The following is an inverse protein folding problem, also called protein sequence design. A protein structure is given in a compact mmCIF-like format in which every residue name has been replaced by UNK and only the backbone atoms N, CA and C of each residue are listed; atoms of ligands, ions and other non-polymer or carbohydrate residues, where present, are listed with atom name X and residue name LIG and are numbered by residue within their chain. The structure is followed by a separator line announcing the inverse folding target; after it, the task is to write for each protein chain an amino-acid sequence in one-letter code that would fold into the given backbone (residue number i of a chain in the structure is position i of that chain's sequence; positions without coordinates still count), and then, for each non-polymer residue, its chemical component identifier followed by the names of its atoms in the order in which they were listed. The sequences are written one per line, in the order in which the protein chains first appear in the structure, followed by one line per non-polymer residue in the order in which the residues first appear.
data_IF_633454119747
#
_entry.id   IF_633454119747
#
_cell.length_a   1.000
_cell.length_b   1.000
_cell.length_c   1.000
_cell.angle_alpha   90.00
_cell.angle_beta   90.00
_cell.angle_gamma   90.00
#
_symmetry.space_group_name_H-M   'P 1'
#
loop_
_entity.id
_entity.type
_entity.pdbx_description
1 polymer ?
#
# COMPACT_ATOMS: atom_id res chain seq x y z
N UNK A 1 -6.25 10.87 11.42
CA UNK A 1 -4.99 10.12 10.64
C UNK A 1 -4.44 8.92 11.59
N UNK A 2 -4.40 7.66 11.21
CA UNK A 2 -3.48 7.17 11.75
C UNK A 2 -1.77 6.49 10.76
N UNK A 3 -1.12 6.19 11.99
CA UNK A 3 0.21 6.20 11.24
C UNK A 3 0.72 4.37 11.23
N UNK A 4 0.33 3.57 10.35
CA UNK A 4 0.74 2.56 10.40
C UNK A 4 2.55 2.21 9.34
N UNK A 5 2.98 1.21 9.48
CA UNK A 5 3.85 0.64 8.44
C UNK A 5 3.68 -0.78 8.17
N UNK A 6 4.68 -1.02 6.97
CA UNK A 6 4.50 -2.35 5.74
C UNK A 6 5.32 -3.32 6.86
N UNK A 7 4.81 -4.44 7.12
CA UNK A 7 5.09 -5.68 7.43
C UNK A 7 6.58 -6.00 6.83
N UNK A 8 7.20 -5.49 5.81
CA UNK A 8 8.27 -5.73 5.15
C UNK A 8 9.65 -5.01 5.73
N UNK A 9 9.10 -3.71 6.37
CA UNK A 9 10.24 -3.50 7.44
C UNK A 9 10.94 -4.53 8.26
N UNK A 10 10.01 -5.33 8.68
CA UNK A 10 10.74 -6.73 9.39
C UNK A 10 10.90 -7.40 9.31
N UNK A 11 10.05 -8.27 7.99
CA UNK A 11 10.21 -9.46 7.66
C UNK A 11 9.61 -9.17 5.88
N UNK A 12 9.94 -10.51 5.36
CA UNK A 12 9.50 -10.23 3.87
C UNK A 12 8.74 -11.61 3.94
N UNK A 13 8.63 -12.13 5.13
CA UNK A 13 7.61 -13.35 5.38
C UNK A 13 6.12 -13.13 5.84
N UNK A 14 5.07 -13.54 5.78
CA UNK A 14 4.27 -14.06 6.85
C UNK A 14 4.03 -15.17 7.27
N UNK A 15 3.98 -16.05 8.67
CA UNK A 15 4.13 -16.79 9.23
C UNK A 15 3.88 -16.48 10.68
N UNK A 16 3.30 -17.31 11.88
CA UNK A 16 3.35 -16.71 13.17
C UNK A 16 4.60 -16.12 13.69
N UNK A 17 5.38 -16.98 13.58
CA UNK A 17 7.05 -16.46 14.15
C UNK A 17 7.22 -14.79 13.64
N UNK A 18 6.77 -14.86 12.11
CA UNK A 18 7.43 -13.45 11.61
C UNK A 18 6.50 -12.41 12.14
N UNK A 19 5.30 -12.40 11.68
CA UNK A 19 4.10 -12.05 12.65
C UNK A 19 4.18 -11.18 13.71
N UNK A 20 4.51 -12.66 15.12
CA UNK A 20 5.36 -11.98 16.17
C UNK A 20 6.00 -11.11 16.67
N UNK A 21 7.04 -11.09 15.80
CA UNK A 21 7.95 -9.94 15.14
C UNK A 21 7.85 -8.67 15.01
N UNK A 22 6.79 -8.75 14.09
CA UNK A 22 6.34 -7.50 13.19
C UNK A 22 5.48 -6.60 13.67
N UNK A 23 4.28 -7.45 14.71
CA UNK A 23 3.06 -7.00 15.42
C UNK A 23 4.09 -6.36 16.78
N UNK A 24 4.66 -6.79 17.23
CA UNK A 24 5.77 -6.37 18.57
C UNK A 24 6.56 -5.29 18.38
N UNK A 25 7.09 -5.44 17.16
CA UNK A 25 7.92 -4.26 16.54
C UNK A 25 7.39 -2.88 16.06
N UNK A 26 5.84 -2.91 15.21
CA UNK A 26 5.40 -2.29 15.47
C UNK A 26 4.48 -1.57 16.45
N UNK A 27 3.87 -2.31 17.45
CA UNK A 27 3.41 -1.97 19.01
C UNK A 27 4.56 -1.42 19.61
N UNK A 28 6.12 -1.56 19.59
CA UNK A 28 6.70 -0.35 20.39
C UNK A 28 6.97 0.19 19.69
N UNK A 29 7.06 0.91 18.60
CA UNK A 29 7.29 1.94 17.97
C UNK A 29 5.81 2.49 18.08
N UNK A 30 5.09 2.46 18.78
CA UNK A 30 3.66 3.22 19.14
C UNK A 30 2.90 3.38 17.55
N UNK A 31 2.99 2.64 16.89
CA UNK A 31 2.23 2.60 15.39
C UNK A 31 0.68 2.43 16.00
N UNK A 32 -0.33 2.80 14.97
CA UNK A 32 -1.65 2.29 14.87
C UNK A 32 -2.34 0.92 14.62
N UNK A 33 -1.47 0.85 13.62
CA UNK A 33 -1.33 -0.11 12.69
C UNK A 33 -0.33 -0.94 11.74
N UNK A 34 -0.55 -2.49 11.38
CA UNK A 34 0.72 -2.68 10.40
C UNK A 34 -0.39 -3.25 9.40
N UNK A 35 0.56 -2.82 8.33
CA UNK A 35 -0.10 -3.42 6.80
C UNK A 35 0.61 -4.79 6.77
N UNK A 36 -0.28 -5.79 6.56
CA UNK A 36 0.21 -6.91 6.10
C UNK A 36 0.38 -7.47 4.61
N UNK A 37 1.50 -8.05 4.12
CA UNK A 37 1.51 -8.47 3.00
C UNK A 37 0.70 -9.74 2.68
N UNK A 38 -0.72 -9.75 1.71
CA UNK A 38 -1.46 -11.01 1.25
C UNK A 38 -0.92 -11.67 0.14
N UNK A 39 0.26 -12.19 0.12
CA UNK A 39 0.78 -12.38 -0.97
C UNK A 39 0.69 -14.01 -1.32
N UNK A 40 -0.03 -15.16 -0.02
CA UNK A 40 -0.51 -16.66 0.53
C UNK A 40 -1.68 -16.41 1.00
N UNK A 41 -2.80 -15.56 0.43
CA UNK A 41 -3.96 -15.63 1.47
C UNK A 41 -4.44 -16.47 2.08
N UNK A 42 -4.22 -17.95 0.90
CA UNK A 42 -5.03 -19.23 1.41
C UNK A 42 -3.91 -19.84 2.44
N UNK A 43 -2.63 -19.26 2.74
CA UNK A 43 -1.57 -20.04 3.59
C UNK A 43 -1.49 -19.33 4.97
N UNK A 44 -2.03 -17.90 5.22
CA UNK A 44 -1.95 -17.69 6.18
C UNK A 44 -2.83 -17.72 7.71
N UNK A 45 -2.21 -18.32 8.65
CA UNK A 45 -3.03 -18.58 9.89
C UNK A 45 -3.48 -17.17 10.63
N UNK A 46 -5.28 -16.89 9.94
CA UNK A 46 -5.83 -15.58 10.31
C UNK A 46 -5.80 -15.46 12.16
N UNK A 47 -6.22 -17.16 12.52
CA UNK A 47 -6.66 -17.15 14.32
C UNK A 47 -5.61 -16.50 15.00
N UNK A 48 -4.47 -17.32 14.64
CA UNK A 48 -3.20 -16.72 15.22
C UNK A 48 -2.46 -15.28 15.23
N UNK A 49 -3.00 -15.10 13.94
CA UNK A 49 -2.51 -13.35 14.15
C UNK A 49 -3.13 -12.65 14.06
N UNK A 50 -4.98 -12.59 14.49
CA UNK A 50 -5.46 -11.85 15.56
C UNK A 50 -5.55 -12.29 16.34
N UNK A 51 -5.21 -12.87 17.25
CA UNK A 51 -4.61 -12.90 18.72
C UNK A 51 -3.76 -12.38 19.01
N UNK A 52 -2.41 -12.26 18.29
CA UNK A 52 -1.19 -11.11 18.37
C UNK A 52 -1.34 -10.00 18.12
N UNK A 53 -2.48 -9.86 17.10
CA UNK A 53 -3.10 -7.78 17.20
C UNK A 53 -3.95 -7.98 18.16
N UNK A 54 -4.76 -8.62 18.76
CA UNK A 54 -5.78 -8.22 19.70
C UNK A 54 -4.27 -8.18 21.10
N UNK A 55 -3.48 -8.77 21.25
CA UNK A 55 -3.02 -9.16 22.62
C UNK A 55 -1.65 -7.68 22.55
N UNK A 56 -1.60 -7.06 21.27
CA UNK A 56 -0.64 -5.98 21.30
C UNK A 56 -1.45 -4.47 20.57
N UNK A 57 -2.49 -4.72 20.91
CA UNK A 57 -3.73 -3.89 21.10
C UNK A 57 -4.17 -2.73 19.37
N UNK A 58 -3.14 -3.59 18.63
CA UNK A 58 -2.75 -3.17 17.41
C UNK A 58 -4.25 -3.60 16.23
N UNK A 59 -4.63 -2.68 15.17
CA UNK A 59 -5.06 -2.45 13.79
C UNK A 59 -4.34 -3.39 13.24
N UNK A 60 -4.82 -3.70 11.92
CA UNK A 60 -4.31 -3.95 10.81
C UNK A 60 -5.20 -3.40 9.41
N UNK A 61 -4.28 -2.97 8.36
CA UNK A 61 -4.71 -3.04 6.82
C UNK A 61 -4.11 -4.21 6.21
N UNK A 62 -4.72 -4.27 4.74
CA UNK A 62 -3.85 -6.07 4.10
C UNK A 62 -3.62 -4.97 2.56
N UNK A 63 -2.61 -5.60 2.07
CA UNK A 63 -2.13 -4.91 0.79
C UNK A 63 -1.77 -6.45 -0.34
N UNK A 64 -1.41 -6.58 -1.71
CA UNK A 64 -1.27 -7.37 -2.00
C UNK A 64 -1.01 -6.87 -3.64
N UNK A 65 0.67 -7.26 -4.45
CA UNK A 65 0.44 -7.88 -5.63
C UNK A 65 0.34 -9.08 -6.39
N UNK A 66 -0.47 -8.82 -7.03
CA UNK A 66 -0.79 -10.27 -7.95
C UNK A 66 0.01 -11.25 -8.67
N UNK A 67 0.22 -12.80 -8.10
CA UNK A 67 0.97 -13.71 -8.29
C UNK A 67 0.72 -13.49 -10.23
N UNK A 68 1.96 -13.88 -10.68
CA UNK A 68 2.18 -14.50 -11.99
C UNK A 68 1.18 -14.65 -12.92
N UNK A 69 0.80 -15.78 -12.00
CA UNK A 69 -0.56 -16.72 -13.16
C UNK A 69 -1.47 -16.23 -13.15
N UNK A 70 -1.74 -14.86 -11.96
CA UNK A 70 -3.22 -13.84 -11.63
C UNK A 70 -2.84 -13.14 -12.47
N UNK A 71 -1.97 -12.47 -13.23
CA UNK A 71 -1.77 -11.12 -13.73
C UNK A 71 -3.22 -10.78 -14.46
N UNK A 72 -3.48 -9.83 -14.73
CA UNK A 72 -5.04 -9.77 -14.63
C UNK A 72 -5.65 -9.36 -15.92
N UNK A 73 -4.62 -9.10 -16.54
CA UNK A 73 -4.88 -8.72 -18.38
C UNK A 73 -4.53 -9.66 -19.35
N UNK A 74 -4.08 -10.67 -18.66
CA UNK A 74 -3.41 -12.61 -18.90
C UNK A 74 -4.66 -13.32 -18.58
N UNK A 75 -5.06 -13.59 -17.28
CA UNK A 75 -5.50 -14.38 -16.78
C UNK A 75 -7.02 -13.71 -15.93
N UNK A 76 -7.88 -12.98 -15.93
CA UNK A 76 -8.73 -11.92 -15.26
C UNK A 76 -9.80 -12.80 -14.80
N UNK A 77 -10.04 -14.38 -15.35
CA UNK A 77 -10.95 -14.68 -13.92
C UNK A 77 -10.11 -15.59 -12.82
N UNK A 78 -8.61 -15.73 -13.11
CA UNK A 78 -7.75 -16.38 -11.80
C UNK A 78 -7.46 -15.10 -11.41
N UNK A 79 -7.64 -13.86 -11.51
CA UNK A 79 -7.49 -12.32 -10.84
C UNK A 79 -8.40 -12.65 -9.78
N UNK A 80 -10.08 -12.41 -10.78
CA UNK A 80 -10.74 -12.57 -9.87
C UNK A 80 -10.78 -13.35 -8.83
N UNK A 81 -11.11 -14.95 -8.82
CA UNK A 81 -10.79 -15.70 -7.66
C UNK A 81 -9.84 -14.83 -6.67
N UNK A 82 -8.37 -14.97 -7.18
CA UNK A 82 -7.45 -14.55 -6.19
C UNK A 82 -7.70 -13.30 -5.12
N UNK A 83 -8.40 -12.51 -5.55
CA UNK A 83 -8.97 -10.77 -5.18
C UNK A 83 -10.05 -11.29 -4.30
N UNK A 84 -10.99 -12.31 -4.75
CA UNK A 84 -11.86 -12.17 -3.63
C UNK A 84 -11.64 -13.19 -2.73
N UNK A 85 -10.68 -14.36 -2.66
CA UNK A 85 -9.79 -15.02 -1.72
C UNK A 85 -9.27 -14.47 -0.87
N UNK A 86 -8.35 -12.85 -1.21
CA UNK A 86 -7.51 -11.89 -0.53
C UNK A 86 -8.59 -10.99 0.26
N UNK A 87 -9.99 -10.59 0.07
CA UNK A 87 -10.87 -10.00 0.39
C UNK A 87 -11.49 -11.02 1.49
N UNK A 88 -12.25 -11.86 1.56
CA UNK A 88 -12.19 -12.98 2.51
C UNK A 88 -11.35 -13.05 3.76
N UNK A 89 -10.09 -13.23 3.83
CA UNK A 89 -8.80 -13.11 4.39
C UNK A 89 -8.43 -11.73 5.14
N UNK A 90 -8.79 -10.50 4.33
CA UNK A 90 -8.78 -9.32 4.87
C UNK A 90 -9.88 -8.97 5.75
N UNK A 91 -11.32 -9.30 5.79
CA UNK A 91 -12.32 -9.11 6.03
C UNK A 91 -12.25 -10.09 7.79
N UNK A 92 -11.56 -11.40 7.76
CA UNK A 92 -11.18 -12.22 9.15
C UNK A 92 -10.69 -11.55 9.53
N UNK A 93 -9.29 -10.87 8.93
CA UNK A 93 -8.18 -10.33 9.80
C UNK A 93 -8.78 -9.17 10.69
N UNK A 94 -10.07 -8.38 10.04
CA UNK A 94 -10.66 -7.35 10.22
C UNK A 94 -9.93 -6.10 9.84
N UNK A 95 -8.98 -6.45 8.76
CA UNK A 95 -8.94 -5.47 7.85
C UNK A 95 -9.96 -4.33 7.03
N UNK A 96 -9.85 -2.88 6.85
CA UNK A 96 -11.27 -2.48 6.36
C UNK A 96 -10.95 -2.63 5.02
N UNK A 97 -9.45 -2.01 4.69
CA UNK A 97 -8.84 -1.93 3.35
C UNK A 97 -8.13 -3.47 2.74
N UNK A 98 -8.27 -3.48 1.34
CA UNK A 98 -6.91 -4.36 0.60
C UNK A 98 -6.65 -3.33 -0.54
N UNK A 99 -5.22 -3.03 -0.54
CA UNK A 99 -4.76 -2.26 -1.13
C UNK A 99 -3.76 -2.93 -2.18
N UNK A 100 -2.96 -2.35 -2.85
CA UNK A 100 -1.84 -2.28 -3.84
C UNK A 100 -2.09 -2.66 -5.38
N UNK A 101 -1.32 -3.42 -5.71
CA UNK A 101 -1.28 -3.44 -7.20
C UNK A 101 -2.26 -4.64 -7.68
N UNK A 102 -3.77 -4.01 -7.67
CA UNK A 102 -4.86 -5.32 -7.47
C UNK A 102 -4.79 -5.47 -9.01
N UNK A 103 -4.09 -5.46 -9.91
CA UNK A 103 -4.57 -5.02 -11.37
C UNK A 103 -3.04 -5.93 -12.59
N UNK A 104 -2.38 -6.20 -11.47
CA UNK A 104 -1.05 -6.74 -12.25
C UNK A 104 -0.01 -7.82 -11.13
N UNK A 105 0.43 -8.40 -12.04
CA UNK A 105 1.84 -8.97 -11.40
C UNK A 105 3.20 -7.91 -11.38
N UNK A 106 3.75 -7.46 -10.18
CA UNK A 106 4.78 -6.79 -10.24
C UNK A 106 5.99 -7.54 -11.74
N UNK A 107 6.67 -6.76 -12.14
CA UNK A 107 7.86 -7.11 -12.95
C UNK A 107 7.08 -7.86 -13.85
N UNK A 108 6.03 -7.90 -14.46
CA UNK A 108 5.18 -8.30 -15.96
C UNK A 108 5.31 -7.46 -16.91
N UNK A 109 6.25 -7.05 -17.56
CA UNK A 109 6.15 -5.68 -19.10
C UNK A 109 6.42 -7.05 -19.93
N UNK A 110 5.53 -6.00 -21.03
CA UNK A 110 5.12 -6.70 -22.48
C UNK A 110 6.24 -5.99 -23.32
N UNK A 111 6.65 -4.88 -22.94
CA UNK A 111 7.46 -4.37 -23.94
C UNK A 111 6.43 -3.18 -25.58
N UNK A 112 5.36 -2.89 -24.65
CA UNK A 112 4.41 -2.19 -25.47
C UNK A 112 3.45 -1.68 -24.08
N UNK A 113 3.00 -0.20 -24.86
CA UNK A 113 2.06 0.38 -24.52
C UNK A 113 0.85 -0.74 -24.12
N UNK A 114 0.24 0.02 -22.68
CA UNK A 114 -0.99 -0.42 -22.25
C UNK A 114 -1.97 -0.51 -23.45
N UNK A 115 -2.83 -1.79 -23.70
CA UNK A 115 -3.99 -1.23 -24.41
C UNK A 115 -5.73 -1.42 -24.13
N UNK A 116 -6.58 -0.58 -24.85
CA UNK A 116 -7.84 -0.47 -24.23
C UNK A 116 -8.23 -1.95 -23.66
N UNK A 117 -7.95 -2.53 -24.44
CA UNK A 117 -8.46 -4.02 -24.28
C UNK A 117 -8.18 -4.49 -22.28
N UNK A 118 -7.21 -4.17 -22.57
CA UNK A 118 -6.11 -4.43 -20.82
C UNK A 118 -7.22 -3.65 -20.04
N UNK A 119 -7.38 -2.32 -20.36
CA UNK A 119 -8.45 -1.65 -19.07
C UNK A 119 -9.24 -2.12 -19.47
N UNK A 120 -10.48 -2.26 -20.06
CA UNK A 120 -11.41 -3.31 -20.05
C UNK A 120 -11.69 -4.46 -19.34
N UNK A 121 -10.53 -5.36 -19.20
CA UNK A 121 -10.52 -6.63 -18.53
C UNK A 121 -9.97 -6.11 -16.91
N UNK A 122 -9.52 -5.24 -16.93
CA UNK A 122 -8.81 -4.59 -15.41
C UNK A 122 -10.54 -3.92 -14.57
N UNK A 123 -11.00 -3.10 -15.62
CA UNK A 123 -12.07 -2.37 -14.88
C UNK A 123 -13.31 -3.59 -14.74
N UNK A 124 -13.94 -4.53 -15.56
CA UNK A 124 -14.30 -5.48 -15.33
C UNK A 124 -14.68 -6.35 -13.94
N UNK A 125 -13.04 -6.77 -14.06
CA UNK A 125 -12.56 -7.44 -12.97
C UNK A 125 -12.59 -6.60 -11.45
N UNK A 126 -12.22 -6.00 -11.41
CA UNK A 126 -12.26 -5.01 -10.33
C UNK A 126 -13.49 -4.71 -9.82
N UNK A 127 -14.45 -3.94 -10.56
CA UNK A 127 -16.15 -4.07 -11.30
C UNK A 127 -16.46 -4.76 -9.88
N UNK A 128 -16.53 -6.26 -10.40
CA UNK A 128 -17.07 -7.23 -9.57
C UNK A 128 -16.70 -7.59 -7.87
N UNK A 129 -14.82 -7.45 -8.38
CA UNK A 129 -14.51 -7.49 -6.94
C UNK A 129 -15.14 -6.71 -5.83
N UNK A 130 -14.95 -5.40 -6.17
CA UNK A 130 -15.71 -4.15 -5.48
C UNK A 130 -17.05 -4.89 -4.77
N UNK A 131 -17.94 -4.98 -5.62
CA UNK A 131 -19.20 -5.20 -5.35
C UNK A 131 -19.14 -6.59 -4.47
N UNK A 132 -18.20 -7.59 -4.54
CA UNK A 132 -17.89 -8.33 -3.74
C UNK A 132 -16.84 -7.73 -1.97
N UNK A 133 -16.45 -6.94 -2.46
CA UNK A 133 -15.64 -6.38 -1.29
C UNK A 133 -16.50 -5.50 -0.71
N UNK A 134 -17.22 -5.11 -1.04
CA UNK A 134 -18.34 -3.92 -0.59
C UNK A 134 -19.51 -4.82 0.47
N UNK A 135 -19.72 -6.49 0.03
CA UNK A 135 -20.60 -7.26 0.77
C UNK A 135 -19.84 -7.42 2.56
N UNK A 136 -18.66 -7.42 2.31
CA UNK A 136 -17.94 -7.73 3.11
C UNK A 136 -17.38 -6.61 3.97
N UNK A 137 -17.72 -5.09 4.10
CA UNK A 137 -16.66 -3.77 4.45
C UNK A 137 -15.79 -3.61 4.29
N UNK A 138 -14.94 -4.13 3.22
CA UNK A 138 -14.21 -4.05 2.88
C UNK A 138 -14.02 -2.94 1.38
N UNK A 139 -13.19 -1.93 1.48
CA UNK A 139 -12.61 -1.20 0.42
C UNK A 139 -10.75 -1.40 0.05
N UNK A 140 -11.46 -1.28 -1.29
CA UNK A 140 -10.51 -1.66 -2.61
C UNK A 140 -9.37 -0.28 -2.88
N UNK A 141 -8.09 -0.66 -2.64
CA UNK A 141 -7.31 0.71 -3.01
C UNK A 141 -6.06 0.22 -3.97
N UNK A 142 -6.46 0.66 -5.63
CA UNK A 142 -5.62 1.03 -6.59
C UNK A 142 -4.05 1.98 -6.28
N UNK A 143 -3.24 1.12 -6.41
CA UNK A 143 -1.82 1.69 -6.19
C UNK A 143 -1.12 1.65 -7.87
N UNK A 144 -0.70 3.44 -7.64
CA UNK A 144 0.14 3.59 -8.86
C UNK A 144 1.18 2.86 -8.56
N UNK A 145 1.85 2.49 -9.80
CA UNK A 145 3.07 1.66 -9.38
C UNK A 145 4.61 2.05 -10.80
N UNK A 146 5.74 2.21 -10.34
CA UNK A 146 6.85 2.71 -11.20
C UNK A 146 6.95 1.89 -12.29
N UNK A 147 7.23 2.53 -13.57
CA UNK A 147 7.43 2.28 -14.74
C UNK A 147 8.72 0.79 -14.85
N UNK A 148 9.12 0.33 -13.84
CA UNK A 148 9.67 -0.81 -13.95
C UNK A 148 9.28 -2.20 -12.82
N UNK A 149 7.84 -2.02 -12.73
CA UNK A 149 6.94 -2.80 -11.64
C UNK A 149 5.98 -3.26 -12.62
N UNK A 150 5.30 -2.06 -13.49
CA UNK A 150 4.33 -2.15 -14.51
C UNK A 150 3.90 -1.72 -15.59
N UNK A 151 3.66 -1.89 -16.49
CA UNK A 151 3.29 -0.87 -18.51
C UNK A 151 2.18 -0.33 -18.02
N UNK A 152 1.02 -0.45 -16.85
CA UNK A 152 -0.55 -0.43 -16.68
C UNK A 152 -0.61 0.88 -15.89
N UNK A 153 -0.37 1.35 -14.75
CA UNK A 153 -0.74 2.21 -13.98
C UNK A 153 0.50 2.96 -13.30
N UNK A 154 1.30 4.25 -13.99
CA UNK A 154 1.73 4.65 -13.40
C UNK A 154 1.81 6.12 -12.57
N UNK A 155 1.10 6.85 -13.48
CA UNK A 155 0.81 8.11 -12.91
C UNK A 155 -0.50 8.31 -12.09
N UNK A 156 -0.92 9.22 -10.78
CA UNK A 156 -2.29 9.45 -10.31
C UNK A 156 -3.17 10.19 -11.31
N UNK A 157 -2.84 10.75 -12.77
CA UNK A 157 -3.72 10.74 -13.65
C UNK A 157 -4.23 9.49 -14.25
N UNK A 158 -3.32 8.34 -14.44
CA UNK A 158 -4.09 7.26 -15.20
C UNK A 158 -4.87 6.39 -13.94
N UNK A 159 -4.28 6.75 -12.54
CA UNK A 159 -4.96 5.84 -11.12
C UNK A 159 -6.33 6.98 -12.02
N UNK A 160 -6.16 8.11 -11.61
CA UNK A 160 -8.08 8.89 -11.82
C UNK A 160 -8.66 8.10 -13.01
N UNK A 161 -8.17 7.96 -14.13
CA UNK A 161 -9.30 7.69 -15.10
C UNK A 161 -9.31 5.92 -14.97
N UNK A 162 -8.60 5.31 -14.44
CA UNK A 162 -9.23 3.89 -14.14
C UNK A 162 -10.45 3.70 -12.47
N UNK A 163 -10.21 4.97 -12.15
CA UNK A 163 -11.18 4.68 -11.11
C UNK A 163 -12.51 5.38 -11.19
N UNK A 164 -12.70 6.79 -12.57
CA UNK A 164 -13.15 6.95 -13.07
C UNK A 164 -14.32 5.60 -14.08
N UNK A 165 -13.24 4.96 -14.54
CA UNK A 165 -14.00 3.35 -15.19
C UNK A 165 -14.52 2.20 -14.55
N UNK A 166 -14.06 2.36 -13.49
CA UNK A 166 -14.88 1.29 -12.12
C UNK A 166 -16.07 1.76 -12.00
N UNK A 167 -15.99 3.09 -11.26
CA UNK A 167 -17.27 3.60 -10.39
C UNK A 167 -17.76 3.41 -9.88
N UNK A 168 -17.32 2.90 -8.61
CA UNK A 168 -17.47 1.79 -7.65
C UNK A 168 -16.68 3.27 -6.13
N UNK A 169 -18.00 3.48 -5.29
CA UNK A 169 -17.59 4.01 -4.25
C UNK A 169 -16.57 3.49 -2.89
N UNK A 170 -16.59 2.17 -3.33
CA UNK A 170 -15.56 1.64 -2.46
C UNK A 170 -14.48 1.16 -3.00
N UNK A 171 -14.22 1.81 -4.11
CA UNK A 171 -12.51 1.94 -4.82
C UNK A 171 -12.07 2.93 -5.02
N UNK A 172 -10.92 3.51 -4.35
CA UNK A 172 -9.97 4.46 -4.17
C UNK A 172 -8.44 4.30 -4.46
N UNK A 173 -8.00 5.58 -4.59
CA UNK A 173 -6.70 5.62 -5.13
C UNK A 173 -5.91 5.48 -3.66
N UNK A 174 -4.48 5.00 -3.88
CA UNK A 174 -3.07 4.61 -3.29
C UNK A 174 -2.29 5.31 -3.99
N UNK A 175 -1.47 5.82 -3.75
CA UNK A 175 -0.28 6.47 -3.75
C UNK A 175 0.78 6.17 -3.32
N UNK A 176 1.86 5.96 -3.81
CA UNK A 176 3.83 5.64 -2.80
C UNK A 176 4.91 6.92 -3.56
N UNK A 177 4.96 7.06 -2.28
CA UNK A 177 6.06 8.56 -2.87
C UNK A 177 7.20 8.12 -3.12
N UNK A 178 8.10 6.94 -3.11
CA UNK A 178 8.73 6.09 -4.20
C UNK A 178 8.75 6.17 -5.46
N UNK A 179 7.30 5.52 -5.89
CA UNK A 179 6.94 5.84 -6.88
C UNK A 179 6.62 7.12 -8.14
N UNK A 180 6.16 7.95 -6.45
CA UNK A 180 5.78 8.91 -7.71
C UNK A 180 7.27 10.14 -7.98
N UNK A 181 8.53 9.72 -6.96
CA UNK A 181 9.53 9.86 -7.42
C UNK A 181 10.06 9.39 -8.94
N UNK A 182 10.09 8.52 -8.92
CA UNK A 182 10.49 8.01 -10.42
C UNK A 182 9.78 8.38 -11.51
N UNK A 183 8.01 8.84 -11.50
CA UNK A 183 6.95 8.86 -12.57
C UNK A 183 6.70 9.92 -12.55
N UNK A 184 6.46 10.65 -11.55
CA UNK A 184 5.76 12.04 -11.21
C UNK A 184 6.66 12.95 -11.37
N UNK A 185 6.04 14.42 -12.21
CA UNK A 185 7.23 15.73 -11.92
C UNK A 185 7.62 16.30 -10.47
N UNK A 186 6.42 16.28 -9.65
CA UNK A 186 6.53 16.86 -8.44
C UNK A 186 5.70 15.82 -7.93
N UNK A 187 5.19 16.24 -6.43
CA UNK A 187 4.47 15.48 -5.26
C UNK A 187 2.88 16.25 -5.03
N UNK A 188 3.07 17.40 -5.07
CA UNK A 188 1.93 18.29 -4.78
C UNK A 188 0.52 18.18 -5.62
N UNK A 189 0.57 18.46 -7.03
CA UNK A 189 0.36 18.16 -7.99
C UNK A 189 -1.00 17.09 -7.96
N UNK A 190 -0.39 15.62 -8.14
CA UNK A 190 -0.47 14.18 -8.49
C UNK A 190 -1.51 14.33 -7.18
N UNK A 191 -1.06 14.58 -5.92
CA UNK A 191 -2.07 14.21 -4.56
C UNK A 191 -3.37 15.54 -4.99
N UNK A 192 -2.69 16.68 -5.34
CA UNK A 192 -3.97 17.52 -5.53
C UNK A 192 -5.09 17.43 -6.63
N UNK A 193 -4.67 16.49 -7.61
CA UNK A 193 -5.59 16.01 -8.76
C UNK A 193 -6.26 14.86 -8.10
N UNK A 194 -5.72 14.18 -7.53
CA UNK A 194 -6.72 12.73 -6.73
C UNK A 194 -7.96 13.53 -6.00
N UNK A 195 -7.44 14.52 -4.76
CA UNK A 195 -8.54 15.09 -4.14
C UNK A 195 -9.00 13.77 -3.44
N UNK A 196 -10.44 14.17 -2.91
CA UNK A 196 -10.98 13.10 -1.78
C UNK A 196 -10.73 11.69 -2.46
N UNK A 197 -10.76 11.64 -3.69
CA UNK A 197 -10.40 9.88 -4.26
C UNK A 197 -8.86 9.03 -3.36
N UNK A 198 -8.15 9.70 -3.34
CA UNK A 198 -7.01 9.52 -2.47
C UNK A 198 -7.37 9.04 -0.95
N UNK A 199 -7.15 8.10 -1.03
CA UNK A 199 -7.48 7.47 0.86
C UNK A 199 -6.82 6.80 1.12
N UNK A 200 -5.38 6.32 0.45
CA UNK A 200 -4.12 5.50 1.64
C UNK A 200 -2.90 6.09 0.71
N UNK A 201 -2.00 6.45 1.55
CA UNK A 201 -0.39 6.52 1.06
C UNK A 201 0.39 5.77 1.88
N UNK A 202 1.28 5.26 1.04
CA UNK A 202 2.79 4.76 1.46
C UNK A 202 3.75 6.10 1.33
N UNK A 203 4.33 6.15 2.14
CA UNK A 203 5.38 6.99 2.65
C UNK A 203 6.65 6.70 2.77
N UNK A 204 7.45 6.61 1.59
CA UNK A 204 8.81 5.54 1.08
C UNK A 204 9.75 6.55 0.89
N UNK A 205 10.53 6.95 1.43
CA UNK A 205 11.86 7.34 0.78
C UNK A 205 12.48 6.67 -0.68
N UNK A 206 12.59 7.86 -1.39
CA UNK A 206 13.75 7.64 -2.97
C UNK A 206 14.24 6.34 -3.20
N UNK A 207 14.67 5.83 -2.16
CA UNK A 207 15.53 4.66 -2.37
C UNK A 207 14.92 3.60 -1.02
N UNK A 208 13.73 3.91 -0.61
CA UNK A 208 13.14 2.85 0.37
C UNK A 208 13.66 2.57 1.66
N UNK A 209 14.72 3.93 2.23
CA UNK A 209 15.13 3.99 3.59
C UNK A 209 14.61 4.28 3.96
N UNK A 210 15.27 5.39 5.35
CA UNK A 210 14.66 6.15 6.20
C UNK A 210 13.89 7.60 5.52
N UNK A 211 12.51 7.94 5.68
CA UNK A 211 11.87 8.67 5.36
C UNK A 211 12.69 10.31 5.52
N UNK A 212 13.02 11.14 4.58
CA UNK A 212 13.92 12.35 5.02
C UNK A 212 15.36 12.74 4.76
N UNK A 213 15.65 10.91 4.59
CA UNK A 213 17.68 11.03 4.03
C UNK A 213 17.29 10.87 2.70
N UNK A 214 16.44 11.35 1.73
CA UNK A 214 16.81 11.12 0.38
C UNK A 214 16.24 11.99 -0.70
N UNK A 215 15.63 11.81 -1.25
CA UNK A 215 15.33 12.93 -2.69
C UNK A 215 13.66 13.15 -2.46
N UNK A 216 12.79 12.73 -1.62
CA UNK A 216 11.33 13.09 -1.59
C UNK A 216 11.50 14.43 -1.41
N UNK A 217 10.20 15.32 -2.15
CA UNK A 217 10.29 16.85 -1.20
C UNK A 217 8.72 16.39 -0.28
N UNK A 218 9.01 16.32 0.56
CA UNK A 218 8.39 15.90 1.66
C UNK A 218 7.41 17.58 2.34
N UNK A 219 7.48 17.98 1.88
CA UNK A 219 6.95 19.80 1.80
C UNK A 219 6.19 19.35 0.88
N UNK A 220 6.14 19.17 -0.52
CA UNK A 220 5.30 18.98 -1.31
C UNK A 220 4.08 18.09 -1.21
N UNK A 221 4.24 16.68 -0.79
CA UNK A 221 3.34 16.13 -0.28
C UNK A 221 2.58 16.31 0.87
N UNK A 222 2.98 16.84 2.47
CA UNK A 222 2.22 17.29 3.04
C UNK A 222 1.67 18.37 2.86
N UNK A 223 1.93 19.28 1.98
CA UNK A 223 1.29 20.43 1.65
C UNK A 223 -0.02 20.06 0.83
N UNK A 224 0.37 19.23 -0.16
CA UNK A 224 -1.02 18.25 -1.19
C UNK A 224 -2.06 17.69 0.09
N UNK A 225 -1.31 16.95 1.00
CA UNK A 225 -2.30 16.21 1.52
C UNK A 225 -3.19 17.09 2.07
N UNK A 226 -2.54 17.92 2.65
CA UNK A 226 -3.68 19.44 3.77
C UNK A 226 -4.72 19.71 2.62
N UNK A 227 -4.10 20.23 1.77
CA UNK A 227 -4.85 20.96 0.16
C UNK A 227 -6.13 20.23 0.34
N UNK A 228 -6.21 18.94 -0.13
CA UNK A 228 -7.02 17.66 0.04
C UNK A 228 -8.00 17.46 1.20
N UNK A 229 -7.33 17.81 2.53
CA UNK A 229 -8.07 17.45 3.46
C UNK A 229 -8.28 16.25 3.70
N UNK A 230 -7.28 15.58 3.49
CA UNK A 230 -6.59 14.16 3.70
C UNK A 230 -6.81 13.29 5.13
N UNK A 231 -8.13 12.52 5.12
CA UNK A 231 -8.66 11.42 6.43
C UNK A 231 -8.08 10.52 6.26
N UNK A 232 -7.20 9.76 5.47
CA UNK A 232 -6.96 8.46 5.13
C UNK A 232 -5.70 8.23 5.96
N UNK A 233 -5.14 6.92 6.13
CA UNK A 233 -4.15 6.44 6.77
C UNK A 233 -2.53 6.60 6.13
N UNK A 234 -1.72 6.81 6.85
CA UNK A 234 -0.56 7.22 6.49
C UNK A 234 0.85 5.85 6.45
N UNK A 235 0.85 5.01 5.66
CA UNK A 235 1.96 4.03 5.96
C UNK A 235 3.59 4.14 5.42
N UNK A 236 3.77 3.86 6.52
CA UNK A 236 5.86 3.52 6.05
C UNK A 236 5.99 2.41 5.44
N UNK A 237 6.39 2.54 4.66
CA UNK A 237 6.40 1.37 3.24
C UNK A 237 8.32 1.21 3.34
N UNK A 238 9.25 1.00 3.84
CA UNK A 238 10.23 0.91 4.13
C UNK A 238 11.08 -0.44 4.15
N UNK A 239 12.01 -0.63 3.76
CA UNK A 239 12.85 -2.50 3.45
C UNK A 239 14.26 -2.13 4.15
N UNK A 240 13.72 -2.60 5.58
CA UNK A 240 15.10 -3.56 6.85
C UNK A 240 15.61 -4.09 6.62
N UNK A 241 15.05 -5.52 6.17
CA UNK A 241 16.07 -6.45 6.41
C UNK A 241 15.54 -6.86 4.20
N UNK A 242 16.99 -7.54 4.10
CA UNK A 242 17.24 -7.99 2.79
C UNK A 242 17.39 -9.41 2.61
N UNK A 243 16.49 -10.30 2.29
CA UNK A 243 16.33 -11.40 1.63
C UNK A 243 16.31 -11.81 0.42
N UNK A 244 16.18 -13.40 0.03
CA UNK A 244 16.45 -13.35 -1.45
C UNK A 244 15.00 -12.71 -1.98
N UNK A 245 14.05 -13.35 -1.64
CA UNK A 245 12.35 -13.08 -1.71
C UNK A 245 12.47 -11.63 -2.28
N UNK A 246 12.68 -10.98 -1.08
CA UNK A 246 12.12 -9.76 -1.43
C UNK A 246 13.08 -8.64 -2.23
N UNK A 247 14.32 -8.67 -2.28
CA UNK A 247 15.65 -8.52 -3.04
C UNK A 247 15.34 -8.73 -4.27
N UNK A 248 14.42 -9.94 -4.59
CA UNK A 248 14.40 -10.10 -6.04
C UNK A 248 12.82 -9.08 -6.45
N UNK A 249 11.63 -8.89 -5.75
CA UNK A 249 10.44 -8.20 -5.66
C UNK A 249 10.81 -6.73 -5.66
N UNK A 250 11.78 -5.73 -4.57
CA UNK A 250 12.18 -4.66 -4.50
C UNK A 250 13.36 -4.01 -5.33
N UNK A 251 13.65 -4.95 -6.09
CA UNK A 251 15.85 -4.46 -6.25
C UNK A 251 16.56 -3.68 -5.59
N UNK A 252 15.77 -4.30 -4.24
CA UNK A 252 17.21 -3.87 -3.11
C UNK A 252 18.37 -4.67 -2.78
N UNK A 253 19.20 -4.25 -3.69
CA UNK A 253 20.56 -5.48 -3.18
C UNK A 253 21.79 -5.05 -1.72
N UNK A 254 21.21 -4.04 -1.15
CA UNK A 254 22.23 -3.81 0.01
C UNK A 254 21.23 -3.54 1.32
N UNK A 255 21.94 -3.79 2.29
CA UNK A 255 21.32 -2.88 3.41
C UNK A 255 21.05 -1.42 2.97
N UNK A 256 19.98 -0.93 3.26
CA UNK A 256 19.32 0.82 3.66
C UNK A 256 19.58 1.60 5.00
N UNK A 257 19.34 0.56 5.93
CA UNK A 257 19.78 0.81 7.11
C UNK A 257 20.10 -0.06 8.26
N UNK A 258 20.67 0.13 9.04
CA UNK A 258 21.39 -0.74 10.72
C UNK A 258 20.32 -1.86 11.11
N UNK A 259 19.24 -1.40 11.05
CA UNK A 259 18.10 -2.42 11.83
C UNK A 259 16.38 -1.65 11.65
N UNK A 260 15.60 -2.64 11.74
CA UNK A 260 14.41 -2.32 11.48
C UNK A 260 13.46 -0.93 12.04
N UNK A 261 14.26 -0.98 13.69
CA UNK A 261 14.07 -0.25 14.82
C UNK A 261 14.37 0.98 14.49
N UNK A 262 15.80 1.72 14.15
CA UNK A 262 16.31 2.48 13.88
C UNK A 262 15.61 3.59 12.19
N UNK A 263 15.10 2.09 11.55
CA UNK A 263 14.03 2.96 10.47
C UNK A 263 13.06 3.39 11.42
N UNK A 264 12.21 2.43 11.57
CA UNK A 264 10.95 3.07 12.35
C UNK A 264 10.77 4.35 12.97
N UNK A 265 12.04 4.11 13.87
CA UNK A 265 11.86 5.38 15.13
C UNK A 265 12.49 6.84 14.47
N UNK A 266 13.07 6.38 13.42
CA UNK A 266 13.78 7.71 12.71
C UNK A 266 12.75 8.49 11.50
N UNK A 267 12.10 7.36 10.91
CA UNK A 267 11.16 7.76 9.90
C UNK A 267 10.24 7.81 10.25
N UNK A 268 9.45 7.25 11.21
CA UNK A 268 8.09 7.65 11.77
C UNK A 268 8.16 8.92 12.96
N UNK A 269 9.76 9.21 13.50
CA UNK A 269 9.73 10.88 14.03
C UNK A 269 9.69 11.85 12.82
N UNK A 270 10.57 11.55 12.02
CA UNK A 270 10.07 12.62 11.16
C UNK A 270 9.12 12.64 10.52
N UNK A 271 8.08 11.81 9.81
CA UNK A 271 7.12 11.93 9.70
C UNK A 271 6.22 12.45 10.49
N UNK A 272 6.01 12.37 11.21
CA UNK A 272 5.10 12.96 12.22
C UNK A 272 5.21 14.14 12.32
N UNK A 273 6.43 14.63 12.45
CA UNK A 273 6.83 16.07 12.29
C UNK A 273 6.55 16.73 11.21
N UNK A 274 7.12 16.53 10.68
CA UNK A 274 6.16 16.93 8.76
C UNK A 274 4.66 16.92 8.97
N UNK A 275 3.93 15.90 9.16
CA UNK A 275 2.26 15.63 9.39
C UNK A 275 1.88 17.32 10.51
N UNK A 276 2.97 17.17 11.47
CA UNK A 276 2.68 18.51 12.03
C UNK A 276 2.85 19.99 11.57
N UNK A 277 3.82 20.05 10.81
CA UNK A 277 4.34 21.38 10.57
C UNK A 277 3.10 21.57 9.23
N UNK A 278 2.84 20.86 8.45
CA UNK A 278 2.05 20.95 7.11
C UNK A 278 0.38 21.15 8.06
N UNK A 279 -0.04 21.19 9.66
CA UNK A 279 -1.01 20.38 9.98
C UNK A 279 -2.17 19.50 9.22
N UNK A 280 -1.43 18.75 8.91
CA UNK A 280 -1.83 17.51 7.67
C UNK A 280 -2.66 16.58 9.13
N UNK A 281 -2.46 16.76 10.01
CA UNK A 281 -2.85 15.95 11.37
C UNK A 281 -3.44 16.77 12.21
N UNK A 282 -5.10 16.06 11.90
CA UNK A 282 -6.09 16.64 13.23
C UNK A 282 -6.30 15.27 14.46
N UNK A 283 -6.46 15.63 15.58
CA UNK A 283 -6.36 14.69 16.66
C UNK A 283 -7.49 14.40 16.52
N UNK A 284 -8.30 13.31 16.03
CA UNK A 284 -9.42 12.04 16.17
C UNK A 284 -10.25 12.62 17.43
N UNK A 285 -9.90 13.42 18.91
CA UNK A 285 -10.53 14.05 19.66
C UNK A 285 -11.26 15.22 19.47
N UNK A 286 -11.25 16.14 18.43
CA UNK A 286 -11.97 16.85 18.12
C UNK A 286 -13.50 16.82 17.22
N UNK A 287 -14.44 15.54 17.29
CA UNK A 287 -15.44 15.54 16.87
C UNK A 287 -16.32 14.50 17.65
#
# INVERSE_FOLDING_TARGET
MAFGAHAFIWSGEWNLKEAEKVIRGASDAGLDFVEIPLLRPRDLDISGTKALLEEHGLNCTCSLGLPREAHLPAAPGKAEVFLKTAVDVAAELGSPVLCGVLYAHIGTLTGKPPTEEEFKKITRVLKSVAHYAEKKGISLGIEAVNRYETYLINLASQLGDILDRIAEPNVFAHLDTYHMNIEEKGFYEPIVSLGKRLRYIHLSESDRGIPGTGNVHWDDVFRGLREIDYRGDLVMESFAAVNEDLAGATAIWRSLVESPEVLVRDGLTFLRTKATEHNAYSNREDN
#
